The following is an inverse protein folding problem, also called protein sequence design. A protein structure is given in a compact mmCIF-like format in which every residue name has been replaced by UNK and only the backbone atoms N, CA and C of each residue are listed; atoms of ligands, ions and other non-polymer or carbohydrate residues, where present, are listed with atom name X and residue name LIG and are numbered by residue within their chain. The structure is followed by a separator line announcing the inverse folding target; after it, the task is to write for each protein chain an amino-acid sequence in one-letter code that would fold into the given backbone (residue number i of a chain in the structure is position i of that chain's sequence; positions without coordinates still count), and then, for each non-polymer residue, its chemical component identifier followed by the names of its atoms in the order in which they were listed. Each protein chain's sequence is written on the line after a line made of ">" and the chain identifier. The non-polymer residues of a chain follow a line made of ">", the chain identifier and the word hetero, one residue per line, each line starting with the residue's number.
data_IF_634916118018
#
_entry.id   IF_634916118018
#
_cell.length_a   1.000
_cell.length_b   1.000
_cell.length_c   1.000
_cell.angle_alpha   90.00
_cell.angle_beta   90.00
_cell.angle_gamma   90.00
#
_symmetry.space_group_name_H-M   'P 1'
#
loop_
_entity.id
_entity.type
_entity.pdbx_description
1 polymer ?
#
# COMPACT_ATOMS: atom_id res chain seq x y z
N UNK A 1 15.52 15.85 15.06
CA UNK A 1 16.21 15.99 14.02
C UNK A 1 15.58 15.07 12.60
N UNK A 2 14.10 14.53 14.03
CA UNK A 2 12.71 13.58 12.80
C UNK A 2 11.84 14.41 12.57
N UNK A 3 11.90 16.19 12.68
CA UNK A 3 11.16 16.60 12.18
C UNK A 3 10.90 16.39 9.96
N UNK A 4 11.97 16.73 10.10
CA UNK A 4 11.98 17.25 8.47
C UNK A 4 11.91 16.63 7.54
N UNK A 5 11.94 15.13 7.81
CA UNK A 5 11.54 14.14 6.76
C UNK A 5 10.16 14.49 6.08
N UNK A 6 8.90 14.30 6.65
CA UNK A 6 7.56 13.98 6.55
C UNK A 6 7.23 15.15 5.38
N UNK A 7 7.80 16.59 5.23
CA UNK A 7 7.11 17.21 4.41
C UNK A 7 8.32 17.33 2.81
N UNK A 8 9.39 16.33 2.68
CA UNK A 8 10.11 16.37 1.99
C UNK A 8 9.48 15.23 1.16
N UNK A 9 9.05 13.87 1.92
CA UNK A 9 8.30 12.44 1.09
C UNK A 9 6.82 13.49 0.50
N UNK A 10 6.32 14.37 1.06
CA UNK A 10 5.12 14.82 0.87
C UNK A 10 5.03 15.48 -0.45
N UNK A 11 6.22 16.45 -1.16
CA UNK A 11 6.68 16.82 -1.72
C UNK A 11 7.34 16.33 -2.71
N UNK A 12 7.85 14.73 -2.98
CA UNK A 12 8.09 13.88 -4.13
C UNK A 12 7.24 13.25 -4.56
N UNK A 13 5.66 13.23 -3.47
CA UNK A 13 4.36 12.74 -4.53
C UNK A 13 3.89 13.59 -5.04
N UNK A 14 4.15 14.90 -4.83
CA UNK A 14 3.25 15.70 -6.12
C UNK A 14 4.05 16.38 -7.19
N UNK A 15 5.45 15.64 -7.50
CA UNK A 15 6.40 16.12 -8.39
C UNK A 15 6.21 14.98 -9.29
N UNK A 16 5.99 13.58 -9.28
CA UNK A 16 6.03 12.62 -10.51
C UNK A 16 4.81 12.81 -11.24
N UNK A 17 3.86 13.37 -10.98
CA UNK A 17 2.56 13.15 -11.97
C UNK A 17 2.73 13.46 -13.29
N UNK A 18 3.84 14.59 -13.88
CA UNK A 18 4.04 14.51 -15.12
C UNK A 18 4.83 13.38 -15.95
N UNK A 19 4.98 12.04 -15.62
CA UNK A 19 6.34 11.14 -15.86
C UNK A 19 5.56 9.95 -15.74
N UNK A 20 4.60 9.85 -14.89
CA UNK A 20 4.07 9.04 -14.58
C UNK A 20 2.34 8.47 -15.05
N UNK A 21 2.54 7.32 -15.98
CA UNK A 21 1.43 7.13 -17.05
C UNK A 21 0.09 6.71 -16.08
N UNK A 22 0.11 6.57 -14.94
CA UNK A 22 -1.41 6.33 -14.14
C UNK A 22 -0.74 6.87 -12.74
N UNK A 23 -1.46 8.31 -12.20
CA UNK A 23 -1.69 8.40 -10.98
C UNK A 23 -2.67 7.92 -10.34
N UNK A 24 -2.83 7.19 -9.36
CA UNK A 24 -3.88 6.49 -8.45
C UNK A 24 -3.86 6.92 -6.95
N UNK A 25 -5.59 7.16 -6.73
CA UNK A 25 -6.07 7.07 -4.90
C UNK A 25 -6.59 6.39 -4.54
N UNK A 26 -6.85 5.83 -3.15
CA UNK A 26 -7.69 4.80 -3.08
C UNK A 26 -8.18 5.01 -1.41
N UNK A 27 -9.56 4.66 -1.56
CA UNK A 27 -9.51 3.63 0.15
C UNK A 27 -9.78 2.29 0.43
N UNK A 28 -9.19 1.84 1.37
CA UNK A 28 -9.22 0.84 1.64
C UNK A 28 -9.43 -0.20 2.81
N UNK A 29 -9.86 -1.62 3.06
CA UNK A 29 -10.14 -1.93 4.48
C UNK A 29 -9.95 -3.23 4.08
N UNK A 30 -10.01 -3.98 5.13
CA UNK A 30 -9.46 -5.46 5.19
C UNK A 30 -9.56 -6.19 6.71
N UNK A 31 -8.39 -7.26 6.72
CA UNK A 31 -8.52 -7.78 7.85
C UNK A 31 -6.49 -7.85 8.01
N UNK A 32 -6.12 -7.92 9.23
CA UNK A 32 -4.80 -8.33 9.63
C UNK A 32 -4.89 -8.90 10.69
N UNK A 33 -3.98 -10.13 10.31
CA UNK A 33 -3.91 -11.38 12.09
C UNK A 33 -2.43 -11.53 11.75
N UNK A 34 -2.12 -11.89 13.54
CA UNK A 34 -0.91 -12.32 13.54
C UNK A 34 -1.10 -13.30 15.33
N UNK A 35 -0.54 -14.38 15.10
CA UNK A 35 -0.85 -15.28 16.19
C UNK A 35 -2.16 -15.47 17.07
N UNK A 36 -3.18 -15.80 16.00
CA UNK A 36 -4.58 -16.27 16.25
C UNK A 36 -5.61 -15.09 16.43
N UNK A 37 -4.81 -14.09 16.42
CA UNK A 37 -5.99 -12.89 16.44
C UNK A 37 -5.93 -12.28 15.24
N UNK A 38 -7.37 -11.72 14.66
CA UNK A 38 -7.20 -10.75 13.75
C UNK A 38 -7.95 -9.18 14.13
N UNK A 39 -7.79 -8.59 13.53
CA UNK A 39 -8.20 -7.05 13.72
C UNK A 39 -8.51 -6.70 12.32
N UNK A 40 -9.47 -5.81 12.25
CA UNK A 40 -9.82 -4.95 10.94
C UNK A 40 -8.83 -4.17 10.93
N UNK A 41 -8.73 -3.49 9.56
CA UNK A 41 -7.90 -2.54 9.26
C UNK A 41 -8.40 -1.59 8.38
N UNK A 42 -8.20 -0.30 8.04
CA UNK A 42 -8.51 0.76 7.21
C UNK A 42 -7.61 1.74 6.47
N UNK A 43 -7.94 2.42 5.25
CA UNK A 43 -6.85 3.65 5.47
C UNK A 43 -7.18 4.30 4.05
N UNK A 44 -6.30 4.75 3.66
CA UNK A 44 -6.13 5.54 2.22
C UNK A 44 -4.54 5.32 1.77
N UNK A 45 -4.29 5.72 0.36
CA UNK A 45 -2.99 5.05 -0.52
C UNK A 45 -3.37 5.84 -1.75
N UNK A 46 -2.19 6.51 -1.85
CA UNK A 46 -2.15 7.02 -3.04
C UNK A 46 -0.40 6.68 -4.12
N UNK A 47 -0.58 6.32 -5.02
CA UNK A 47 0.35 6.05 -5.70
C UNK A 47 0.72 6.61 -7.06
N UNK A 48 2.13 6.27 -7.74
CA UNK A 48 1.83 6.64 -9.33
C UNK A 48 2.66 5.10 -9.82
N UNK A 49 2.17 5.14 -11.18
CA UNK A 49 3.12 3.76 -11.98
C UNK A 49 3.40 4.29 -12.97
N UNK A 50 4.55 3.63 -13.61
CA UNK A 50 5.50 3.54 -14.85
C UNK A 50 5.46 2.52 -15.52
N UNK A 51 4.72 2.64 -17.06
CA UNK A 51 5.28 1.66 -17.68
C UNK A 51 6.21 1.47 -18.11
N UNK A 52 6.95 0.32 -18.29
CA UNK A 52 8.01 -0.04 -18.45
C UNK A 52 8.19 -0.53 -19.72
N UNK A 53 7.18 -1.31 -20.18
CA UNK A 53 7.03 -1.99 -21.31
C UNK A 53 5.97 -2.04 -22.13
N UNK A 54 5.00 -2.55 -22.95
CA UNK A 54 3.26 -2.54 -23.22
C UNK A 54 2.81 -3.08 -22.21
N UNK A 55 3.26 -4.34 -21.71
CA UNK A 55 2.56 -5.17 -20.44
C UNK A 55 2.88 -5.13 -19.12
N UNK A 56 4.35 -4.63 -18.83
CA UNK A 56 5.19 -4.11 -17.43
C UNK A 56 4.76 -2.83 -16.83
N UNK A 57 4.56 -2.73 -15.56
CA UNK A 57 5.12 -1.69 -15.00
C UNK A 57 5.69 -1.54 -13.56
N UNK A 58 6.29 -0.36 -13.13
CA UNK A 58 6.91 -0.53 -11.78
C UNK A 58 6.18 0.83 -11.36
N UNK A 59 6.08 0.98 -10.10
CA UNK A 59 5.34 1.93 -9.47
C UNK A 59 5.76 2.34 -7.76
N UNK A 60 5.36 3.53 -7.22
CA UNK A 60 5.27 3.59 -5.77
C UNK A 60 3.80 3.97 -5.44
N UNK A 61 4.00 3.63 -4.04
CA UNK A 61 2.34 4.22 -2.90
C UNK A 61 3.22 4.52 -2.29
N UNK A 62 2.34 5.40 -1.44
CA UNK A 62 2.40 5.96 0.09
C UNK A 62 0.89 5.98 0.27
N UNK A 63 0.99 5.24 1.87
CA UNK A 63 -0.28 5.38 2.20
C UNK A 63 -0.41 5.75 4.02
N UNK A 64 -1.86 5.46 4.44
CA UNK A 64 -1.68 5.98 6.55
C UNK A 64 -2.96 4.93 6.29
N UNK A 65 -2.72 3.93 7.20
CA UNK A 65 -3.79 2.72 7.75
C UNK A 65 -3.92 2.35 9.27
N UNK A 66 -4.92 2.54 9.57
CA UNK A 66 -5.33 2.70 11.14
C UNK A 66 -5.93 0.76 11.31
N UNK A 67 -5.45 0.36 12.41
CA UNK A 67 -5.83 -0.83 12.88
C UNK A 67 -7.16 -0.79 13.78
N UNK A 68 -8.13 -1.34 13.58
CA UNK A 68 -9.62 -0.99 14.49
C UNK A 68 -8.84 -1.89 15.81
N UNK A 69 -8.02 -0.85 16.66
CA UNK A 69 -7.85 -1.76 18.05
C UNK A 69 -7.21 -0.09 19.02
N UNK A 70 -8.50 -0.25 19.91
CA UNK A 70 -7.68 1.02 21.41
C UNK A 70 -6.33 1.07 21.58
N UNK A 71 -5.47 1.84 21.92
CA UNK A 71 -3.89 2.39 21.87
C UNK A 71 -3.22 2.21 20.16
N UNK A 72 -3.98 2.12 19.05
CA UNK A 72 -3.36 2.13 17.83
C UNK A 72 -3.62 3.50 17.70
N UNK A 73 -2.45 3.88 16.41
CA UNK A 73 -2.28 5.05 15.90
C UNK A 73 -2.15 4.96 14.26
N UNK A 74 -2.29 6.06 13.36
CA UNK A 74 -1.84 6.13 12.04
C UNK A 74 -0.65 5.52 12.07
N UNK A 75 -0.22 4.22 10.90
CA UNK A 75 0.66 4.19 10.65
C UNK A 75 0.73 4.34 8.95
N UNK A 76 1.73 4.92 8.29
CA UNK A 76 2.00 5.36 7.71
C UNK A 76 3.26 4.38 6.74
N UNK A 77 2.67 4.08 5.41
CA UNK A 77 3.57 2.97 4.32
C UNK A 77 4.16 3.46 3.03
N UNK A 78 5.28 2.83 2.75
CA UNK A 78 6.02 3.66 1.75
C UNK A 78 6.65 2.03 0.78
N UNK A 79 5.50 1.83 -0.48
CA UNK A 79 5.56 0.69 -1.08
C UNK A 79 6.26 0.68 -2.27
N UNK A 80 7.02 -0.32 -2.91
CA UNK A 80 7.28 0.01 -4.03
C UNK A 80 6.94 -1.28 -4.68
N UNK A 81 6.27 -1.08 -6.24
CA UNK A 81 5.29 -2.10 -6.41
C UNK A 81 5.71 -2.78 -7.92
N UNK A 82 5.80 -3.96 -8.57
CA UNK A 82 6.03 -4.44 -9.81
C UNK A 82 4.86 -5.12 -10.32
N UNK A 83 4.43 -5.24 -11.87
CA UNK A 83 3.75 -6.16 -11.93
C UNK A 83 3.58 -6.11 -13.83
N UNK A 84 2.31 -7.14 -14.23
CA UNK A 84 2.00 -6.91 -15.32
C UNK A 84 0.75 -6.74 -15.57
N UNK A 85 0.63 -6.11 -16.61
CA UNK A 85 -1.20 -5.94 -17.41
C UNK A 85 -1.52 -7.23 -18.11
N UNK A 86 -2.50 -8.14 -17.34
CA UNK A 86 -3.20 -9.31 -17.86
C UNK A 86 -3.75 -8.97 -18.54
N UNK A 87 -4.39 -7.73 -19.28
CA UNK A 87 -4.76 -7.97 -20.27
C UNK A 87 -5.56 -6.20 -19.81
N UNK A 88 -6.46 -5.58 -20.28
CA UNK A 88 -7.06 -3.95 -20.90
C UNK A 88 -7.38 -3.21 -19.31
N UNK A 89 -7.90 -4.37 -18.51
CA UNK A 89 -8.57 -4.03 -17.34
C UNK A 89 -8.36 -4.66 -16.19
N UNK A 90 -6.86 -5.89 -16.11
CA UNK A 90 -6.57 -6.27 -15.00
C UNK A 90 -4.90 -5.61 -14.80
N UNK A 91 -5.00 -5.57 -13.34
CA UNK A 91 -3.07 -5.87 -13.40
C UNK A 91 -2.84 -6.55 -12.10
N UNK A 92 -2.01 -7.79 -12.33
CA UNK A 92 -1.13 -8.27 -11.21
C UNK A 92 0.31 -7.81 -10.34
N UNK A 93 0.45 -7.38 -9.71
CA UNK A 93 1.33 -7.22 -8.84
C UNK A 93 1.96 -8.03 -7.89
N UNK A 94 3.54 -7.68 -7.79
CA UNK A 94 3.91 -7.98 -6.41
C UNK A 94 4.02 -6.34 -5.66
N UNK A 95 4.61 -6.37 -4.25
CA UNK A 95 4.59 -5.01 -3.48
C UNK A 95 5.61 -5.15 -2.62
N UNK A 96 6.65 -4.42 -2.15
CA UNK A 96 7.65 -4.34 -0.86
C UNK A 96 7.62 -3.15 -0.77
N UNK A 97 8.01 -3.35 0.55
CA UNK A 97 7.95 -1.38 1.30
C UNK A 97 8.18 -1.70 2.75
N UNK A 98 7.79 -0.59 3.27
CA UNK A 98 7.90 -0.02 5.04
C UNK A 98 6.94 0.64 5.35
N UNK A 99 6.54 0.00 6.90
CA UNK A 99 4.96 0.40 7.67
C UNK A 99 6.06 0.84 8.67
N UNK A 100 5.45 2.43 9.22
CA UNK A 100 5.71 2.50 10.09
C UNK A 100 5.18 1.84 11.60
N UNK A 101 5.79 1.85 12.81
CA UNK A 101 4.66 1.82 13.81
C UNK A 101 3.51 2.04 14.30
N UNK A 102 2.53 0.84 14.64
CA UNK A 102 1.29 1.13 14.63
C UNK A 102 0.79 1.57 16.34
N UNK A 103 1.63 1.47 16.76
CA UNK A 103 1.41 1.91 18.02
C UNK A 103 2.60 2.48 18.93
N UNK A 104 2.50 2.50 20.24
CA UNK A 104 3.30 3.39 20.61
C UNK A 104 4.82 2.44 21.33
N UNK A 105 4.23 1.15 21.76
CA UNK A 105 4.85 -0.38 21.87
C UNK A 105 5.09 -1.17 20.53
N UNK A 106 4.90 -0.60 19.17
CA UNK A 106 4.82 -1.47 18.45
C UNK A 106 6.22 -0.85 17.70
N UNK A 107 6.86 -1.88 16.57
CA UNK A 107 7.86 -1.02 15.79
C UNK A 107 7.32 -1.51 14.44
N UNK A 108 8.12 -0.71 13.35
CA UNK A 108 7.78 -0.32 11.92
C UNK A 108 8.34 -1.87 11.41
N UNK A 109 7.45 -2.08 10.20
CA UNK A 109 7.79 -3.58 9.76
C UNK A 109 7.91 -3.44 8.61
N UNK A 110 8.62 -4.14 7.51
CA UNK A 110 8.77 -4.64 6.04
C UNK A 110 8.06 -5.18 5.78
N UNK A 111 7.58 -5.22 4.87
CA UNK A 111 6.45 -6.12 4.01
C UNK A 111 6.81 -6.02 2.63
N UNK A 112 6.29 -7.80 2.44
CA UNK A 112 5.92 -7.96 1.05
C UNK A 112 4.70 -8.60 0.82
N UNK A 113 4.32 -8.90 -0.50
CA UNK A 113 3.06 -8.66 -1.05
C UNK A 113 2.64 -8.91 -2.31
N UNK A 114 1.73 -9.37 -2.81
CA UNK A 114 1.29 -9.55 -3.93
C UNK A 114 -0.61 -8.98 -4.17
N UNK A 115 -0.94 -8.80 -5.13
CA UNK A 115 -2.38 -7.93 -5.57
C UNK A 115 -2.73 -7.71 -7.09
N UNK A 116 -4.11 -7.87 -6.94
CA UNK A 116 -4.71 -7.66 -8.19
C UNK A 116 -5.75 -6.55 -8.62
N UNK A 117 -5.40 -6.02 -9.24
CA UNK A 117 -6.00 -4.26 -9.49
C UNK A 117 -7.20 -4.82 -10.75
N UNK A 118 -8.63 -4.69 -10.57
CA UNK A 118 -9.55 -4.58 -12.08
C UNK A 118 -10.31 -3.57 -12.45
N UNK A 119 -9.94 -3.09 -12.99
CA UNK A 119 -10.89 -1.38 -13.61
C UNK A 119 -12.27 -2.20 -13.88
N UNK A 120 -13.25 -1.00 -13.74
CA UNK A 120 -14.59 -1.45 -13.51
C UNK A 120 -15.36 -0.63 -14.58
N UNK A 121 -14.93 0.78 -14.53
CA UNK A 121 -15.68 1.86 -15.43
C UNK A 121 -14.77 2.85 -15.46
N UNK A 122 -14.21 3.62 -16.38
CA UNK A 122 -13.87 4.73 -16.71
C UNK A 122 -12.48 4.59 -15.28
N UNK A 123 -12.42 5.57 -14.73
CA UNK A 123 -11.28 5.94 -13.89
C UNK A 123 -11.26 4.75 -12.77
N UNK A 124 -12.24 4.21 -11.83
CA UNK A 124 -12.77 3.60 -11.58
C UNK A 124 -12.08 2.13 -11.19
N UNK A 125 -11.48 1.42 -10.22
CA UNK A 125 -11.20 0.20 -10.02
C UNK A 125 -10.75 -0.13 -8.45
N UNK A 126 -11.05 -1.27 -8.78
CA UNK A 126 -11.04 -2.20 -7.21
C UNK A 126 -9.59 -2.87 -7.33
N UNK A 127 -9.37 -3.53 -6.06
CA UNK A 127 -7.99 -3.82 -5.93
C UNK A 127 -8.31 -5.12 -5.10
N UNK A 128 -7.54 -5.83 -4.87
CA UNK A 128 -7.62 -6.98 -3.56
C UNK A 128 -5.79 -7.46 -3.17
N UNK A 129 -5.43 -7.17 -2.10
CA UNK A 129 -4.15 -7.43 -1.89
C UNK A 129 -3.80 -8.10 -0.41
N UNK A 130 -2.46 -9.39 -0.58
CA UNK A 130 -2.08 -9.51 0.96
C UNK A 130 -1.22 -9.48 0.65
N UNK A 131 -0.68 -9.14 1.98
CA UNK A 131 0.77 -8.25 2.31
C UNK A 131 0.98 -9.08 3.82
N UNK A 132 2.34 -9.66 3.51
CA UNK A 132 3.65 -10.50 4.93
C UNK A 132 4.49 -9.26 5.60
N UNK A 133 3.89 -8.65 7.18
CA UNK A 133 4.52 -8.19 7.64
C UNK A 133 5.91 -8.83 8.35
N UNK A 134 7.07 -8.83 8.22
CA UNK A 134 8.04 -9.35 8.67
C UNK A 134 7.87 -8.32 9.66
N UNK A 135 8.23 -8.50 10.88
CA UNK A 135 8.34 -8.07 12.24
C UNK A 135 9.67 -8.68 13.14
N UNK A 136 10.64 -7.95 13.73
CA UNK A 136 11.49 -8.15 14.45
C UNK A 136 11.85 -9.23 15.16
N UNK A 137 12.86 -9.53 15.79
CA UNK A 137 13.22 -10.57 16.61
C UNK A 137 12.48 -10.81 18.30
N UNK A 138 11.09 -11.73 18.30
CA UNK A 138 10.49 -11.99 19.31
C UNK A 138 9.42 -11.49 19.09
N UNK A 139 9.05 -11.14 18.02
CA UNK A 139 7.48 -10.20 17.76
C UNK A 139 6.64 -11.19 16.61
N UNK A 140 5.49 -11.77 16.98
CA UNK A 140 5.31 -12.78 15.50
C UNK A 140 4.87 -12.29 14.16
N UNK A 141 5.50 -12.51 13.09
CA UNK A 141 4.87 -11.90 11.96
C UNK A 141 3.77 -12.02 11.94
N UNK A 142 3.16 -10.90 11.00
CA UNK A 142 2.11 -10.52 10.46
C UNK A 142 1.40 -10.61 9.07
N UNK A 143 0.18 -10.65 8.89
CA UNK A 143 -0.57 -11.12 7.80
C UNK A 143 -1.64 -10.13 7.47
N UNK A 144 -2.11 -9.99 6.25
CA UNK A 144 -3.40 -8.96 5.94
C UNK A 144 -3.74 -9.12 4.36
N UNK A 145 -5.24 -9.21 4.60
CA UNK A 145 -5.72 -8.87 3.43
C UNK A 145 -6.28 -7.61 2.96
N UNK A 146 -6.07 -7.16 1.95
CA UNK A 146 -6.85 -5.89 2.18
C UNK A 146 -7.77 -5.42 0.61
N UNK A 147 -9.16 -5.00 0.69
CA UNK A 147 -9.60 -4.72 -0.42
C UNK A 147 -9.42 -3.07 -0.65
N UNK A 148 -9.63 -2.54 -1.92
CA UNK A 148 -9.43 -1.09 -2.00
C UNK A 148 -10.63 -0.86 -2.89
N UNK A 149 -11.14 0.50 -3.04
CA UNK A 149 -11.70 1.21 -4.36
C UNK A 149 -11.15 2.51 -4.31
N UNK A 150 -10.57 2.59 -5.67
CA UNK A 150 -9.86 3.84 -6.09
C UNK A 150 -10.11 4.25 -7.77
N UNK A 151 -9.21 5.60 -7.79
CA UNK A 151 -9.20 6.36 -8.85
C UNK A 151 -8.27 6.56 -9.60
N UNK A 152 -7.67 6.54 -10.82
CA UNK A 152 -6.89 6.63 -11.53
C UNK A 152 -7.21 7.75 -12.64
N UNK A 153 -5.98 8.27 -12.44
CA UNK A 153 -5.92 9.56 -13.60
C UNK A 153 -4.59 9.38 -14.63
#
# INVERSE_FOLDING_TARGET
>A
MRKFILPLIASLAFATPALANDTRVEVRGGAIWSNGTTKATYGAAAGVDFDLAPMTFAGGEVSADKIDQSGTKLAYGATGRFGVKAGPLTKVFVAGGYTTEPCDLCEGSWHAGAGVEQSIMGPLYLKAEYRHFFTGSGIPDSNSVVGGVGMRF
#
